data_IF_041369205217
#
_entry.id   IF_041369205217
#
_cell.length_a   1.000
_cell.length_b   1.000
_cell.length_c   1.000
_cell.angle_alpha   90.00
_cell.angle_beta   90.00
_cell.angle_gamma   90.00
#
_symmetry.space_group_name_H-M   'P 1'
#
loop_
_entity.id
_entity.type
_entity.pdbx_description
1 polymer ?
#
# COMPACT_ATOMS: atom_id res chain seq x y z
N UNK A 1 50.84 -2.62 17.00
CA UNK A 1 49.37 -1.49 17.34
C UNK A 1 48.58 -1.90 18.66
N UNK A 2 49.07 -1.18 19.97
CA UNK A 2 48.30 -1.43 21.85
C UNK A 2 47.56 -0.12 21.30
N UNK A 3 45.89 -0.60 22.35
CA UNK A 3 45.54 0.41 22.45
C UNK A 3 45.46 0.78 23.92
N UNK A 4 45.90 2.08 24.31
CA UNK A 4 45.57 2.84 25.45
C UNK A 4 44.64 2.21 26.17
N UNK A 5 45.28 2.29 27.75
CA UNK A 5 44.65 1.66 29.18
C UNK A 5 43.10 2.91 29.37
N UNK A 6 42.63 2.61 30.00
CA UNK A 6 41.91 4.06 30.95
C UNK A 6 43.14 5.38 31.71
N UNK A 7 43.87 4.49 32.46
CA UNK A 7 45.70 5.23 32.98
C UNK A 7 45.56 6.05 31.96
N UNK A 8 46.35 5.30 30.81
CA UNK A 8 47.75 5.73 29.87
C UNK A 8 46.12 7.40 28.92
N UNK A 9 45.06 6.81 28.89
CA UNK A 9 44.07 8.01 28.32
C UNK A 9 43.64 9.22 29.40
N UNK A 10 43.99 8.72 30.59
CA UNK A 10 43.62 9.46 31.69
C UNK A 10 44.81 10.72 31.38
N UNK A 11 46.55 10.33 31.68
CA UNK A 11 47.43 10.98 31.56
C UNK A 11 47.68 11.26 30.12
N UNK A 12 46.94 10.96 29.14
CA UNK A 12 47.10 11.68 27.82
C UNK A 12 46.48 13.01 27.67
N UNK A 13 45.29 13.07 28.24
CA UNK A 13 44.11 14.00 28.14
C UNK A 13 44.84 15.21 28.90
N UNK A 14 45.39 14.51 30.43
CA UNK A 14 45.98 15.57 30.97
C UNK A 14 47.11 16.57 30.54
N UNK A 15 48.14 15.81 29.49
CA UNK A 15 49.33 16.44 29.02
C UNK A 15 48.73 16.99 28.03
N UNK A 16 47.83 16.48 26.87
CA UNK A 16 47.61 17.32 25.80
C UNK A 16 46.18 17.81 25.42
N UNK A 17 45.16 17.27 26.09
CA UNK A 17 43.63 18.24 26.07
C UNK A 17 43.11 17.12 24.67
N UNK A 18 43.45 16.03 24.82
CA UNK A 18 43.19 15.08 23.59
C UNK A 18 41.33 15.27 23.47
N UNK A 19 40.25 15.76 24.47
CA UNK A 19 39.02 15.59 24.61
C UNK A 19 38.61 16.70 25.44
N UNK A 20 37.76 17.56 25.23
CA UNK A 20 37.24 18.97 25.97
C UNK A 20 35.54 19.05 25.56
N UNK A 21 35.09 19.38 26.30
CA UNK A 21 35.39 18.49 28.09
C UNK A 21 35.77 17.69 28.45
N UNK A 22 36.85 16.75 29.49
CA UNK A 22 37.23 15.93 29.69
C UNK A 22 36.00 15.45 31.51
N UNK A 23 35.31 14.23 31.05
CA UNK A 23 34.82 14.26 32.51
C UNK A 23 35.53 12.48 32.63
N UNK A 24 36.29 12.59 34.12
CA UNK A 24 36.72 11.42 34.84
C UNK A 24 35.25 10.04 34.27
N UNK A 25 34.29 10.70 34.50
CA UNK A 25 33.16 9.58 34.94
C UNK A 25 32.89 8.67 33.61
N UNK A 26 33.34 9.15 32.28
CA UNK A 26 33.41 8.87 30.95
C UNK A 26 34.05 7.88 30.16
N UNK A 27 34.98 7.65 31.23
CA UNK A 27 36.33 6.70 30.75
C UNK A 27 36.15 5.13 31.30
N UNK A 28 35.34 4.67 30.36
CA UNK A 28 35.49 2.78 30.65
C UNK A 28 35.81 2.52 29.96
N UNK A 29 36.51 1.02 30.41
CA UNK A 29 36.91 -0.18 30.13
C UNK A 29 38.14 0.32 28.56
N UNK A 30 39.54 1.46 28.94
CA UNK A 30 39.89 1.65 27.42
C UNK A 30 39.23 2.54 27.00
N UNK A 31 37.88 3.04 26.97
CA UNK A 31 37.66 4.18 26.00
C UNK A 31 37.14 4.95 26.99
N UNK A 32 37.14 6.20 26.27
CA UNK A 32 35.61 7.53 26.52
C UNK A 32 34.64 7.50 25.91
N UNK A 33 33.36 7.48 26.60
CA UNK A 33 32.41 7.76 25.94
C UNK A 33 32.04 9.29 25.50
N UNK A 34 31.83 9.49 24.66
CA UNK A 34 31.74 10.24 23.90
C UNK A 34 29.71 11.28 23.93
N UNK A 35 29.58 12.41 24.32
CA UNK A 35 27.99 12.29 24.52
C UNK A 35 27.52 13.18 23.21
N UNK A 36 25.94 12.95 22.88
CA UNK A 36 25.20 13.21 21.97
C UNK A 36 25.59 15.23 21.98
N UNK A 37 26.08 15.98 21.24
CA UNK A 37 26.41 17.51 21.06
C UNK A 37 24.65 18.09 20.96
N UNK A 38 24.66 18.98 20.91
CA UNK A 38 23.50 20.16 20.71
C UNK A 38 23.13 20.07 18.91
N UNK A 39 23.91 19.73 18.33
CA UNK A 39 23.59 19.82 16.53
C UNK A 39 23.24 18.17 15.74
N UNK A 40 21.87 18.11 15.83
CA UNK A 40 21.14 17.31 14.88
C UNK A 40 20.51 17.51 13.60
N UNK A 41 20.62 16.23 12.64
CA UNK A 41 20.16 16.61 11.35
C UNK A 41 19.47 15.24 11.51
N UNK A 42 18.07 15.47 10.60
CA UNK A 42 17.60 14.17 10.87
C UNK A 42 16.48 13.93 9.42
N UNK A 43 16.66 13.62 8.48
CA UNK A 43 15.78 13.11 7.31
C UNK A 43 14.48 13.20 7.43
N UNK A 44 13.56 12.99 8.33
CA UNK A 44 12.24 12.91 8.70
C UNK A 44 11.66 14.70 8.89
N UNK A 45 12.80 15.69 9.06
CA UNK A 45 12.45 17.03 9.76
C UNK A 45 12.01 17.22 8.77
N UNK A 46 10.86 18.42 8.98
CA UNK A 46 10.19 19.79 8.26
C UNK A 46 9.94 20.67 9.26
N UNK A 47 10.90 21.76 8.69
CA UNK A 47 11.53 21.97 7.42
C UNK A 47 13.28 21.23 7.78
N UNK A 48 13.65 20.53 6.57
CA UNK A 48 15.08 19.88 6.27
C UNK A 48 16.03 20.98 6.58
N UNK A 49 16.56 21.14 8.08
CA UNK A 49 18.01 21.50 8.17
C UNK A 49 18.42 20.86 9.68
N UNK A 50 19.58 21.64 9.79
CA UNK A 50 19.90 21.37 11.56
C UNK A 50 19.09 21.86 12.17
N UNK A 51 18.60 20.90 13.06
CA UNK A 51 18.15 21.06 14.74
C UNK A 51 19.21 21.39 15.46
N UNK A 52 19.18 22.73 16.48
CA UNK A 52 19.55 22.74 17.61
C UNK A 52 19.07 22.46 18.79
N UNK A 53 19.90 21.76 19.45
CA UNK A 53 19.22 20.82 20.84
C UNK A 53 19.60 21.54 22.17
N UNK A 54 18.34 22.09 22.95
CA UNK A 54 18.87 22.21 24.56
C UNK A 54 19.18 21.38 25.31
N UNK A 55 19.21 21.20 26.53
CA UNK A 55 19.86 20.87 27.70
C UNK A 55 18.52 19.33 27.71
N UNK A 56 18.91 18.25 27.70
CA UNK A 56 17.67 17.29 28.06
C UNK A 56 16.93 16.86 26.98
N UNK A 57 17.06 18.05 25.53
CA UNK A 57 16.28 17.30 24.56
C UNK A 57 16.56 16.01 24.14
N UNK A 58 15.41 15.57 23.40
CA UNK A 58 15.59 13.92 23.12
C UNK A 58 15.30 14.54 21.31
N UNK A 59 16.00 13.36 20.72
CA UNK A 59 15.90 13.45 19.35
C UNK A 59 14.70 11.89 19.32
N UNK A 60 13.82 11.43 17.95
CA UNK A 60 13.66 10.28 17.52
C UNK A 60 13.88 9.92 15.95
N UNK A 61 14.70 9.08 16.21
CA UNK A 61 15.34 8.54 14.84
C UNK A 61 14.42 7.18 14.40
N UNK A 62 13.07 7.73 13.33
CA UNK A 62 12.33 6.58 12.76
C UNK A 62 12.79 5.72 12.17
N UNK A 63 12.27 4.34 12.06
CA UNK A 63 12.79 3.14 11.49
C UNK A 63 12.91 3.91 9.72
N UNK A 64 14.06 3.21 9.26
CA UNK A 64 14.67 4.32 7.67
C UNK A 64 14.72 5.32 7.54
N UNK A 65 15.06 6.37 8.43
CA UNK A 65 15.96 7.77 8.63
C UNK A 65 16.80 7.23 8.57
N UNK A 66 17.52 8.67 8.26
CA UNK A 66 19.20 8.76 8.38
C UNK A 66 19.03 10.17 9.49
N UNK A 67 20.00 10.09 10.38
CA UNK A 67 20.58 11.01 11.46
C UNK A 67 22.04 11.22 11.15
N UNK A 68 22.82 12.74 11.57
CA UNK A 68 23.25 13.38 11.14
C UNK A 68 23.43 13.67 12.83
N UNK A 69 24.77 13.22 13.61
CA UNK A 69 24.55 13.57 14.97
C UNK A 69 26.10 14.03 15.70
N UNK A 70 26.44 15.73 15.79
CA UNK A 70 27.36 15.84 16.27
C UNK A 70 28.09 15.59 17.70
N UNK A 71 29.23 15.88 18.05
CA UNK A 71 29.15 14.99 19.25
C UNK A 71 29.52 16.24 20.32
N UNK A 72 29.12 16.12 21.39
CA UNK A 72 29.06 17.78 22.97
C UNK A 72 30.75 17.69 22.69
N UNK A 73 31.66 17.29 22.94
CA UNK A 73 33.27 17.14 23.14
C UNK A 73 34.16 17.48 21.62
N UNK A 74 35.30 18.26 21.29
CA UNK A 74 35.91 18.77 20.93
C UNK A 74 37.18 17.21 21.06
N UNK A 75 37.64 17.10 19.88
CA UNK A 75 38.25 15.24 20.37
C UNK A 75 40.00 16.06 19.10
N UNK A 76 40.70 15.80 20.09
CA UNK A 76 42.32 15.96 19.10
C UNK A 76 43.01 14.89 19.44
N UNK A 77 43.28 13.87 18.20
CA UNK A 77 44.30 13.26 17.61
C UNK A 77 45.74 13.29 17.81
N UNK A 78 46.62 13.14 18.80
CA UNK A 78 47.68 13.41 18.39
C UNK A 78 48.36 12.51 17.14
N UNK A 79 49.51 13.16 16.79
CA UNK A 79 50.12 13.29 15.32
C UNK A 79 50.96 11.97 15.23
N UNK A 80 51.08 11.13 16.46
CA UNK A 80 51.73 9.51 16.26
C UNK A 80 50.34 8.20 17.28
N UNK A 81 49.05 9.04 16.88
CA UNK A 81 48.16 8.27 17.14
C UNK A 81 47.06 7.84 16.39
N UNK A 82 46.09 6.99 16.40
CA UNK A 82 44.87 6.90 16.02
C UNK A 82 43.77 6.77 16.81
N UNK A 83 43.12 7.01 16.33
CA UNK A 83 41.24 6.64 17.17
C UNK A 83 40.22 5.70 16.56
N UNK A 84 39.67 5.37 17.19
CA UNK A 84 38.52 4.24 16.99
C UNK A 84 37.21 4.55 17.54
N UNK A 85 35.98 5.12 16.77
CA UNK A 85 34.98 5.10 16.98
C UNK A 85 34.33 4.22 17.15
N UNK A 86 33.10 3.60 17.64
CA UNK A 86 32.06 3.42 17.74
C UNK A 86 30.15 4.11 18.36
N UNK A 87 29.27 3.31 17.87
CA UNK A 87 28.56 3.39 19.20
C UNK A 87 28.33 2.60 20.34
N UNK A 88 27.73 2.68 20.97
CA UNK A 88 27.18 1.98 22.75
C UNK A 88 26.15 0.60 22.19
N UNK A 89 26.77 -0.45 22.23
CA UNK A 89 26.44 -2.02 21.78
C UNK A 89 24.37 -1.67 22.33
N UNK A 90 23.95 -1.33 23.14
CA UNK A 90 22.55 -1.15 24.23
C UNK A 90 22.63 -0.11 22.82
N UNK A 91 22.13 0.91 21.96
CA UNK A 91 21.69 1.29 21.09
C UNK A 91 21.97 0.93 19.19
N UNK A 92 23.08 0.02 19.33
CA UNK A 92 23.37 -0.66 17.76
C UNK A 92 22.29 -2.12 18.21
N UNK A 93 21.87 -2.75 19.31
CA UNK A 93 20.93 -3.91 19.31
C UNK A 93 19.08 -3.20 19.05
N UNK A 94 19.25 -1.77 19.15
CA UNK A 94 17.48 -1.44 18.85
C UNK A 94 17.66 -1.17 17.27
N UNK A 95 18.70 -1.52 16.26
CA UNK A 95 18.79 -1.21 15.59
C UNK A 95 19.76 -0.29 14.70
N UNK A 96 19.94 0.76 15.49
CA UNK A 96 20.75 1.73 14.99
C UNK A 96 22.36 1.48 14.28
N UNK A 97 22.47 1.69 13.07
CA UNK A 97 23.68 1.29 12.29
C UNK A 97 23.95 2.63 12.34
N UNK A 98 25.83 2.62 12.49
CA UNK A 98 26.49 3.15 12.34
C UNK A 98 27.00 3.24 10.91
N UNK A 99 26.88 4.43 10.19
CA UNK A 99 27.54 4.65 8.17
C UNK A 99 28.59 5.47 8.43
N UNK A 100 28.92 6.15 9.84
CA UNK A 100 30.33 6.87 9.30
C UNK A 100 31.51 6.14 9.46
N UNK A 101 32.81 6.91 9.07
CA UNK A 101 33.95 5.97 9.04
C UNK A 101 34.33 5.13 10.55
N UNK A 102 35.15 4.77 10.48
CA UNK A 102 35.73 3.62 11.95
C UNK A 102 36.63 4.33 12.89
N UNK A 103 37.23 5.05 12.50
CA UNK A 103 38.33 5.73 12.69
C UNK A 103 38.41 6.84 12.49
N UNK A 104 39.15 7.96 13.33
CA UNK A 104 39.93 9.23 13.26
C UNK A 104 41.37 9.52 12.84
N UNK A 105 41.43 10.04 12.20
CA UNK A 105 42.95 9.93 11.70
C UNK A 105 43.82 10.83 12.57
N UNK A 106 45.04 10.95 12.78
CA UNK A 106 46.50 11.31 13.25
C UNK A 106 46.36 12.66 12.90
N UNK A 107 46.32 13.46 14.21
CA UNK A 107 46.46 14.95 14.17
C UNK A 107 45.11 15.74 13.99
N UNK A 108 43.99 14.85 13.39
CA UNK A 108 42.68 15.73 13.41
C UNK A 108 42.12 16.47 15.05
N UNK A 109 41.63 17.38 14.48
CA UNK A 109 40.93 18.14 15.59
C UNK A 109 39.63 18.76 15.35
N UNK A 110 38.37 18.47 15.86
CA UNK A 110 36.95 19.17 16.30
C UNK A 110 36.37 17.67 16.66
N UNK A 111 35.32 18.08 16.23
CA UNK A 111 33.68 17.50 17.04
C UNK A 111 33.74 16.03 16.03
N UNK A 112 33.03 15.01 16.47
CA UNK A 112 32.97 14.22 15.51
C UNK A 112 31.67 13.93 15.12
N UNK A 113 31.75 13.69 13.78
CA UNK A 113 30.12 13.34 12.95
C UNK A 113 29.81 12.06 12.93
N UNK A 114 28.73 11.66 13.51
CA UNK A 114 28.45 10.23 13.25
C UNK A 114 26.74 10.32 12.72
N UNK A 115 27.23 9.26 11.25
CA UNK A 115 26.23 9.29 10.62
C UNK A 115 25.44 7.99 10.56
N UNK A 116 23.95 7.91 11.22
CA UNK A 116 23.59 7.07 11.64
C UNK A 116 22.32 6.42 10.70
N UNK A 117 22.11 5.28 10.76
CA UNK A 117 20.98 4.92 10.19
C UNK A 117 20.09 3.96 10.83
N UNK A 118 18.37 4.13 11.10
CA UNK A 118 17.55 3.24 12.16
C UNK A 118 17.47 1.99 10.77
N UNK A 119 17.63 0.69 11.01
CA UNK A 119 17.31 -0.31 10.11
C UNK A 119 16.50 -0.90 11.22
N UNK A 120 15.78 -0.91 12.64
CA UNK A 120 15.03 -1.35 13.50
C UNK A 120 13.54 -0.98 12.84
N UNK A 121 12.47 -1.28 13.49
CA UNK A 121 11.46 -1.52 13.20
C UNK A 121 10.58 -0.34 13.88
N UNK A 122 10.82 0.53 15.09
CA UNK A 122 10.71 1.10 16.37
C UNK A 122 11.63 2.60 16.08
N UNK A 123 11.18 3.27 16.66
CA UNK A 123 11.89 4.71 16.67
C UNK A 123 13.22 4.80 17.59
N UNK A 124 13.62 5.06 18.02
CA UNK A 124 15.17 5.01 18.36
C UNK A 124 15.33 6.36 19.54
N UNK A 125 15.24 6.55 20.78
CA UNK A 125 15.18 7.81 21.33
C UNK A 125 16.83 8.25 21.54
N UNK A 126 16.86 9.25 21.72
CA UNK A 126 18.66 9.65 21.93
C UNK A 126 18.30 11.26 23.04
N UNK A 127 18.83 11.26 23.82
CA UNK A 127 18.73 12.32 24.61
C UNK A 127 20.40 13.27 24.19
N UNK A 128 20.62 14.35 24.16
CA UNK A 128 21.78 15.41 23.99
C UNK A 128 22.10 14.84 26.11
N UNK A 129 23.63 15.06 25.31
CA UNK A 129 24.28 14.66 26.74
C UNK A 129 24.28 13.34 27.47
N UNK A 130 23.62 12.55 26.61
CA UNK A 130 23.60 11.32 26.97
C UNK A 130 25.28 10.68 26.21
N UNK A 131 25.91 9.51 26.59
CA UNK A 131 27.20 9.01 26.14
C UNK A 131 26.92 7.71 25.53
N UNK A 132 27.05 7.95 24.22
CA UNK A 132 26.51 6.78 23.37
C UNK A 132 28.17 6.56 22.44
N UNK A 133 28.67 7.37 22.37
CA UNK A 133 29.98 7.27 21.35
C UNK A 133 31.29 6.78 22.10
N UNK A 134 31.62 5.51 22.44
CA UNK A 134 32.95 5.28 22.74
C UNK A 134 34.19 5.63 21.73
N UNK A 135 35.28 6.27 22.10
CA UNK A 135 35.99 6.40 21.79
C UNK A 135 37.58 5.92 22.14
N UNK A 136 38.08 5.29 20.91
CA UNK A 136 39.64 4.12 21.89
C UNK A 136 40.58 4.82 21.11
N UNK A 137 41.84 4.95 21.72
CA UNK A 137 43.17 5.51 21.34
C UNK A 137 44.01 4.55 20.93
N UNK A 138 44.87 4.40 19.93
CA UNK A 138 45.84 3.49 19.73
C UNK A 138 47.31 3.77 19.03
N UNK A 139 48.26 3.64 19.46
CA UNK A 139 49.78 3.95 19.07
C UNK A 139 50.07 3.94 17.91
N UNK A 140 50.45 4.63 16.76
CA UNK A 140 50.82 4.57 15.42
C UNK A 140 52.57 4.45 15.49
N UNK A 141 53.23 3.84 15.18
CA UNK A 141 54.79 3.75 14.39
C UNK A 141 55.29 4.59 13.43
N UNK A 142 54.98 5.94 14.16
CA UNK A 142 55.07 7.23 13.72
C UNK A 142 54.39 8.11 13.44
N UNK A 143 55.01 9.40 13.21
CA UNK A 143 53.88 10.88 13.15
C UNK A 143 53.21 10.64 11.57
N UNK A 144 52.04 11.43 11.98
CA UNK A 144 51.20 11.47 10.30
C UNK A 144 50.36 13.06 10.79
N UNK A 145 50.31 14.06 9.66
CA UNK A 145 49.45 15.06 9.70
C UNK A 145 48.35 14.72 8.94
N UNK A 146 47.01 15.50 9.52
CA UNK A 146 46.13 15.57 8.97
C UNK A 146 45.92 15.91 7.90
N UNK A 147 45.66 16.39 6.90
CA UNK A 147 45.29 16.94 5.43
C UNK A 147 44.16 16.86 5.15
N UNK A 148 43.06 16.79 5.54
CA UNK A 148 41.17 16.75 5.41
C UNK A 148 40.48 18.18 5.63
N UNK A 149 39.30 17.44 4.89
CA UNK A 149 38.62 18.95 4.73
C UNK A 149 37.35 19.59 5.82
N UNK A 150 38.32 18.40 6.72
CA UNK A 150 37.06 18.54 8.19
C UNK A 150 38.27 18.91 9.68
N UNK A 151 39.08 19.54 9.15
CA UNK A 151 39.66 20.19 10.42
C UNK A 151 38.96 21.06 11.20
N UNK A 152 39.54 21.46 12.12
CA UNK A 152 38.33 21.92 13.46
C UNK A 152 37.08 22.17 13.10
N UNK A 153 36.37 21.09 12.56
CA UNK A 153 34.53 20.77 12.69
C UNK A 153 34.15 21.01 13.76
N UNK A 154 33.28 22.08 14.01
CA UNK A 154 32.31 22.34 14.82
C UNK A 154 30.77 22.58 15.05
N UNK A 155 30.36 21.93 13.68
CA UNK A 155 29.53 21.98 13.65
C UNK A 155 28.68 20.91 11.90
N UNK A 156 27.74 20.55 12.10
CA UNK A 156 27.53 19.59 11.08
C UNK A 156 27.48 20.31 9.45
N UNK A 157 28.44 19.71 8.90
CA UNK A 157 28.73 20.12 7.47
C UNK A 157 27.66 20.14 6.38
N UNK A 158 27.58 21.21 5.37
CA UNK A 158 26.41 21.21 4.70
C UNK A 158 26.52 19.90 3.72
N UNK A 159 27.26 19.58 3.16
CA UNK A 159 27.14 18.98 2.02
C UNK A 159 26.87 16.86 2.57
N UNK A 160 27.27 16.92 3.55
CA UNK A 160 26.41 16.00 4.13
C UNK A 160 24.64 15.75 4.08
N UNK A 161 24.45 17.14 4.47
CA UNK A 161 23.33 17.42 4.58
C UNK A 161 22.46 17.43 3.11
N UNK A 162 23.09 18.28 2.28
CA UNK A 162 22.54 18.50 1.09
C UNK A 162 22.79 16.74 0.14
N UNK A 163 23.32 15.79 0.59
CA UNK A 163 23.42 14.42 0.07
C UNK A 163 22.16 13.62 0.88
N UNK A 164 21.91 13.88 1.63
CA UNK A 164 20.90 13.42 2.47
C UNK A 164 19.66 13.85 2.12
N UNK A 165 19.42 15.06 1.78
CA UNK A 165 18.49 15.91 1.43
C UNK A 165 17.82 15.57 0.27
N UNK A 166 18.73 15.18 -0.97
CA UNK A 166 18.15 14.73 -2.21
C UNK A 166 17.72 13.19 -2.07
N UNK A 167 16.54 13.16 -2.34
CA UNK A 167 15.42 12.19 -2.50
C UNK A 167 14.52 12.12 -1.82
N UNK A 168 13.25 11.15 -1.85
CA UNK A 168 13.18 10.85 -0.38
C UNK A 168 13.37 9.38 -0.44
N UNK A 169 13.73 9.17 1.27
CA UNK A 169 14.07 7.99 1.21
C UNK A 169 12.74 7.13 1.35
N UNK A 170 12.71 6.28 0.63
CA UNK A 170 11.43 5.33 0.77
C UNK A 170 12.08 4.34 1.77
N UNK A 171 12.05 3.98 2.85
CA UNK A 171 11.86 2.85 3.90
C UNK A 171 11.14 2.10 3.66
N UNK A 172 11.57 0.97 3.86
CA UNK A 172 10.95 -0.63 3.50
C UNK A 172 9.79 -0.56 4.11
N UNK A 173 9.46 -0.09 5.42
CA UNK A 173 8.11 -0.22 5.97
C UNK A 173 7.25 1.38 5.74
N UNK A 174 7.90 2.48 5.22
CA UNK A 174 7.16 3.07 4.69
C UNK A 174 6.43 2.44 2.84
N UNK A 175 7.06 1.62 2.40
CA UNK A 175 6.35 0.67 1.02
C UNK A 175 5.65 -0.28 1.27
N UNK A 176 5.86 -0.96 2.98
CA UNK A 176 5.10 -1.91 3.14
C UNK A 176 3.61 -1.30 2.89
N UNK A 177 3.47 0.09 3.90
CA UNK A 177 2.26 0.69 3.90
C UNK A 177 1.60 1.42 2.96
N UNK A 178 2.50 1.76 2.12
CA UNK A 178 2.12 2.39 0.78
C UNK A 178 1.07 1.17 -0.46
N UNK A 179 1.90 -0.11 -0.04
CA UNK A 179 1.35 -1.41 -0.69
C UNK A 179 -0.07 -1.74 0.00
N UNK A 180 -0.15 -1.95 0.94
CA UNK A 180 -1.28 -2.07 1.90
C UNK A 180 -2.40 -0.79 1.73
N UNK A 181 -2.25 -0.09 1.66
CA UNK A 181 -3.21 1.53 0.80
C UNK A 181 -3.50 1.43 -0.74
N UNK A 182 -2.36 0.84 -1.13
CA UNK A 182 -2.72 0.73 -2.61
C UNK A 182 -3.69 -1.02 -2.94
N UNK A 183 -3.67 -1.97 -1.92
CA UNK A 183 -4.24 -2.98 -1.79
C UNK A 183 -5.54 -2.62 -1.47
N UNK A 184 -5.73 -2.51 -0.67
CA UNK A 184 -7.02 -1.77 0.59
C UNK A 184 -7.84 -0.83 -1.10
N UNK A 185 -7.68 0.31 -1.35
CA UNK A 185 -7.65 0.90 -2.99
C UNK A 185 -8.26 -0.39 -3.87
N UNK A 186 -7.70 -1.06 -4.52
CA UNK A 186 -7.94 -2.21 -5.23
C UNK A 186 -9.08 -2.83 -5.17
N UNK A 187 -8.99 -3.41 -3.55
CA UNK A 187 -10.30 -4.47 -3.08
C UNK A 187 -11.20 -3.35 -3.35
N UNK A 188 -11.04 -2.54 -2.67
CA UNK A 188 -12.54 -1.42 -2.63
C UNK A 188 -13.18 -1.11 -4.35
N UNK A 189 -11.76 -1.47 -5.03
CA UNK A 189 -12.88 -1.13 -6.99
C UNK A 189 -12.90 -2.31 -7.38
N UNK A 190 -12.86 -3.42 -6.81
CA UNK A 190 -13.17 -5.08 -6.98
C UNK A 190 -14.35 -4.87 -6.72
N UNK A 191 -14.51 -4.77 -5.01
CA UNK A 191 -15.95 -4.75 -4.67
C UNK A 191 -16.95 -3.83 -5.48
N UNK A 192 -16.75 -2.78 -5.63
CA UNK A 192 -17.77 -1.83 -6.72
C UNK A 192 -17.92 -2.79 -8.11
N UNK A 193 -16.92 -3.08 -8.43
CA UNK A 193 -17.72 -3.65 -10.11
C UNK A 193 -18.36 -4.83 -9.74
N UNK A 194 -17.90 -5.69 -9.06
CA UNK A 194 -18.28 -7.01 -8.51
C UNK A 194 -20.26 -6.64 -7.99
N UNK A 195 -20.49 -5.48 -6.98
CA UNK A 195 -22.01 -5.17 -7.15
C UNK A 195 -22.59 -4.68 -8.68
N UNK A 196 -21.99 -4.09 -9.23
CA UNK A 196 -22.82 -3.60 -10.69
C UNK A 196 -22.88 -5.07 -11.41
N UNK A 197 -21.24 -5.73 -11.49
CA UNK A 197 -21.58 -7.08 -12.34
C UNK A 197 -22.99 -7.96 -11.57
N UNK A 198 -22.90 -7.92 -10.38
CA UNK A 198 -24.30 -8.61 -9.76
C UNK A 198 -25.61 -8.07 -10.31
N UNK A 199 -25.57 -6.65 -10.27
CA UNK A 199 -27.05 -6.03 -10.57
C UNK A 199 -27.02 -6.27 -11.76
N UNK A 200 -26.29 -5.83 -12.82
CA UNK A 200 -26.55 -6.25 -14.26
C UNK A 200 -26.81 -7.44 -14.81
N UNK A 201 -26.19 -8.53 -13.63
CA UNK A 201 -26.62 -9.94 -14.25
C UNK A 201 -28.38 -10.66 -13.82
N UNK A 202 -28.64 -9.72 -12.52
CA UNK A 202 -29.55 -9.82 -11.78
C UNK A 202 -30.86 -9.53 -13.20
N UNK A 203 -30.48 -8.12 -13.26
CA UNK A 203 -31.48 -7.29 -13.89
C UNK A 203 -31.53 -8.20 -15.43
N UNK A 204 -30.86 -8.28 -16.08
CA UNK A 204 -30.99 -9.14 -17.36
C UNK A 204 -30.82 -10.45 -17.31
N UNK A 205 -31.01 -11.24 -16.21
CA UNK A 205 -31.56 -12.48 -15.88
C UNK A 205 -33.21 -12.90 -15.46
N UNK A 206 -33.47 -11.55 -14.65
CA UNK A 206 -34.87 -10.95 -14.49
C UNK A 206 -35.78 -10.44 -15.98
N UNK A 207 -35.09 -9.75 -16.64
CA UNK A 207 -35.73 -9.69 -17.78
C UNK A 207 -36.02 -10.26 -19.22
N UNK A 208 -35.06 -11.47 -19.21
CA UNK A 208 -34.91 -12.27 -20.00
C UNK A 208 -35.79 -13.55 -19.94
N UNK A 209 -36.08 -14.23 -18.52
CA UNK A 209 -36.89 -14.51 -17.53
C UNK A 209 -38.60 -13.70 -18.03
N UNK A 210 -38.70 -12.72 -18.02
CA UNK A 210 -40.30 -12.16 -18.42
C UNK A 210 -40.30 -12.15 -19.93
N UNK A 211 -39.40 -12.26 -20.34
CA UNK A 211 -39.58 -11.72 -22.25
C UNK A 211 -40.07 -13.39 -22.67
N UNK A 212 -39.25 -14.59 -21.81
CA UNK A 212 -39.63 -16.32 -22.32
C UNK A 212 -41.13 -16.81 -21.79
N UNK A 213 -41.31 -15.93 -20.38
CA UNK A 213 -42.85 -15.92 -20.16
C UNK A 213 -43.67 -15.52 -21.06
N UNK A 214 -43.59 -14.33 -21.50
CA UNK A 214 -44.37 -13.45 -22.60
C UNK A 214 -44.39 -14.18 -23.90
N UNK A 215 -43.49 -14.55 -24.40
CA UNK A 215 -43.19 -15.50 -25.70
C UNK A 215 -43.99 -16.78 -25.35
N UNK A 216 -44.01 -17.77 -24.36
CA UNK A 216 -44.41 -18.76 -24.05
C UNK A 216 -46.33 -18.37 -24.05
N UNK A 217 -46.53 -17.10 -23.40
CA UNK A 217 -48.23 -16.83 -23.25
C UNK A 217 -48.54 -16.40 -24.45
N UNK A 218 -47.71 -15.64 -25.54
CA UNK A 218 -47.87 -15.38 -27.27
C UNK A 218 -48.50 -16.62 -27.97
N UNK A 219 -47.27 -17.51 -27.51
CA UNK A 219 -47.60 -19.02 -28.63
C UNK A 219 -48.74 -19.84 -28.10
N UNK A 220 -49.29 -20.02 -26.55
CA UNK A 220 -49.81 -20.25 -26.72
C UNK A 220 -51.35 -19.86 -27.30
N UNK A 221 -51.58 -18.74 -26.60
CA UNK A 221 -52.86 -17.66 -26.90
C UNK A 221 -52.83 -17.88 -28.59
N UNK A 222 -51.67 -17.92 -29.38
CA UNK A 222 -51.60 -17.92 -30.67
C UNK A 222 -52.39 -19.78 -31.13
N UNK A 223 -51.76 -20.47 -30.62
CA UNK A 223 -52.97 -22.09 -30.79
C UNK A 223 -53.94 -21.90 -30.31
N UNK A 224 -54.91 -21.60 -29.19
CA UNK A 224 -55.77 -21.56 -29.08
C UNK A 224 -56.80 -20.82 -29.96
N UNK A 225 -56.43 -19.26 -30.57
CA UNK A 225 -57.05 -18.74 -31.67
C UNK A 225 -56.51 -20.09 -32.68
N UNK A 226 -55.89 -20.60 -33.10
CA UNK A 226 -55.86 -20.99 -34.44
C UNK A 226 -57.01 -22.09 -34.42
N UNK A 227 -56.79 -23.04 -33.61
CA UNK A 227 -57.77 -24.11 -33.11
C UNK A 227 -59.02 -24.04 -32.69
N UNK A 228 -59.23 -22.47 -32.12
CA UNK A 228 -61.32 -22.13 -32.21
C UNK A 228 -61.26 -21.71 -33.54
N UNK A 229 -60.51 -21.18 -34.51
CA UNK A 229 -60.75 -20.90 -35.93
C UNK A 229 -61.16 -22.09 -36.87
N UNK A 230 -60.58 -22.91 -36.86
CA UNK A 230 -60.29 -24.33 -37.54
C UNK A 230 -61.50 -25.11 -37.06
N UNK A 231 -61.96 -24.93 -35.94
CA UNK A 231 -63.22 -25.11 -34.70
C UNK A 231 -64.68 -24.85 -36.30
N UNK A 232 -64.52 -23.79 -36.16
CA UNK A 232 -65.35 -22.49 -36.74
C UNK A 232 -65.52 -22.50 -37.87
N UNK A 233 -64.31 -22.99 -38.73
CA UNK A 233 -64.57 -23.48 -40.33
C UNK A 233 -65.24 -24.92 -40.40
N UNK A 234 -64.75 -26.00 -39.76
CA UNK A 234 -65.46 -26.94 -39.41
C UNK A 234 -67.01 -27.40 -39.05
N UNK A 235 -67.20 -26.24 -38.02
CA UNK A 235 -69.12 -25.90 -37.96
C UNK A 235 -69.78 -25.65 -38.77
N UNK A 236 -69.31 -24.70 -39.78
CA UNK A 236 -69.22 -23.67 -40.60
C UNK A 236 -69.62 -24.71 -41.79
N UNK A 237 -68.61 -25.90 -42.37
CA UNK A 237 -68.65 -27.00 -43.21
C UNK A 237 -70.08 -27.74 -42.67
N UNK A 238 -69.84 -28.22 -41.42
CA UNK A 238 -70.84 -29.38 -41.51
C UNK A 238 -72.76 -28.55 -41.14
N UNK A 239 -72.47 -26.99 -41.08
CA UNK A 239 -73.82 -26.31 -41.48
C UNK A 239 -74.20 -26.09 -42.83
N UNK A 240 -73.68 -26.05 -43.68
CA UNK A 240 -73.46 -25.93 -45.11
C UNK A 240 -74.05 -27.06 -45.73
N UNK A 241 -73.55 -28.73 -44.89
CA UNK A 241 -74.17 -29.66 -45.92
C UNK A 241 -75.30 -29.94 -45.45
N UNK A 242 -75.21 -29.98 -43.94
CA UNK A 242 -77.07 -29.80 -43.45
C UNK A 242 -77.83 -29.30 -44.28
N UNK A 243 -77.33 -27.40 -44.00
CA UNK A 243 -78.70 -27.00 -45.42
C UNK A 243 -78.78 -27.27 -46.47
N UNK A 244 -77.63 -28.17 -46.82
CA UNK A 244 -77.73 -28.50 -48.54
C UNK A 244 -78.77 -29.97 -48.53
N UNK A 245 -78.63 -30.63 -47.65
CA UNK A 245 -79.34 -32.18 -47.46
C UNK A 245 -80.64 -31.49 -47.07
N UNK A 246 -80.99 -30.65 -46.06
CA UNK A 246 -82.28 -30.01 -46.25
C UNK A 246 -82.65 -29.62 -47.35
N UNK A 247 -82.35 -28.97 -48.24
CA UNK A 247 -82.44 -28.32 -49.37
C UNK A 247 -83.03 -29.45 -50.47
N UNK A 248 -82.22 -30.83 -50.64
CA UNK A 248 -82.10 -31.47 -51.68
C UNK A 248 -84.17 -32.34 -50.78
N UNK A 249 -83.73 -32.61 -49.73
CA UNK A 249 -85.03 -33.17 -49.22
C UNK A 249 -86.68 -32.25 -49.35
N UNK A 250 -86.05 -31.08 -49.21
CA UNK A 250 -87.89 -30.01 -49.24
C UNK A 250 -87.84 -29.96 -50.97
N UNK A 251 -87.04 -29.86 -51.97
CA UNK A 251 -87.15 -30.60 -53.06
C UNK A 251 -87.62 -31.84 -53.43
N UNK A 252 -87.07 -33.00 -52.95
CA UNK A 252 -87.69 -33.85 -52.73
C UNK A 252 -89.34 -34.12 -52.66
N UNK A 253 -89.85 -33.34 -51.51
CA UNK A 253 -91.11 -33.17 -50.69
C UNK A 253 -91.94 -32.54 -51.77
N UNK A 254 -91.57 -31.58 -51.97
CA UNK A 254 -92.55 -30.70 -53.23
C UNK A 254 -92.93 -31.48 -54.66
N UNK A 255 -91.61 -32.31 -54.69
CA UNK A 255 -92.14 -33.58 -56.14
C UNK A 255 -93.06 -34.45 -55.93
N UNK A 256 -92.68 -35.28 -54.66
CA UNK A 256 -93.92 -35.88 -54.07
C UNK A 256 -95.49 -35.40 -53.62
N UNK A 257 -95.37 -34.16 -53.34
CA UNK A 257 -96.46 -33.37 -53.34
C UNK A 257 -97.61 -33.32 -54.95
N UNK A 258 -96.45 -33.09 -55.49
CA UNK A 258 -96.85 -32.32 -56.69
C UNK A 258 -97.44 -33.80 -57.74
N UNK A 259 -97.27 -34.93 -57.52
CA UNK A 259 -97.05 -36.59 -57.76
C UNK A 259 -98.88 -36.83 -56.67
N UNK A 260 -98.55 -36.47 -55.87
CA UNK A 260 -99.68 -36.97 -55.10
C UNK A 260 -101.01 -35.69 -56.00
N UNK A 261 -100.51 -34.68 -55.81
CA UNK A 261 -102.28 -33.98 -56.63
C UNK A 261 -102.60 -34.03 -58.41
N UNK A 262 -101.62 -34.11 -58.65
CA UNK A 262 -101.74 -35.49 -60.05
C UNK A 262 -102.50 -36.63 -60.07
N UNK A 263 -102.25 -36.93 -59.24
CA UNK A 263 -102.80 -38.91 -58.74
C UNK A 263 -104.61 -38.15 -58.49
N UNK A 264 -104.82 -37.15 -56.83
CA UNK A 264 -106.17 -36.73 -56.73
C UNK A 264 -106.84 -36.12 -58.18
N UNK A 265 -106.00 -35.44 -58.85
CA UNK A 265 -106.74 -34.83 -60.13
C UNK A 265 -106.98 -35.72 -61.28
N UNK A 266 -106.66 -37.02 -61.10
CA UNK A 266 -106.91 -37.76 -62.24
C UNK A 266 -108.32 -38.69 -61.34
N UNK A 267 -108.47 -39.05 -60.35
CA UNK A 267 -109.15 -39.15 -59.47
C UNK A 267 -110.22 -38.63 -59.35
N UNK A 268 -110.20 -37.52 -59.76
CA UNK A 268 -111.93 -36.77 -59.65
C UNK A 268 -112.32 -37.19 -61.08
N UNK A 269 -111.60 -37.37 -62.20
CA UNK A 269 -111.86 -37.10 -63.50
C UNK A 269 -112.60 -38.60 -64.07
N UNK A 270 -112.48 -39.74 -63.00
CA UNK A 270 -113.43 -40.76 -63.27
C UNK A 270 -114.91 -41.14 -62.58
N UNK A 271 -115.34 -40.01 -62.11
CA UNK A 271 -116.68 -39.75 -61.73
C UNK A 271 -117.95 -40.26 -63.14
#
# INVERSE_FOLDING_TARGET
MSFLSSASLIDLNAAEQIITPFELSAVKNGAYELTLGDEVFQTNSSPRGVTKLTDHDEIYIEPGHFALLLTAETVKIPKDKIAFISIKASIKFKGLVNVSGFHVDPGFEGKLLFSVYNAGSYNIILSRGSKYFPIWFAELDGEQEYNGVHEAQNRIPDDPIAALSQGEINAPIVLSGKIDEVRQDADRRIGLLERDQKAIHYLSATALGIAITILLKLGIDWCFFNQGVNIRVDQKKQEMLIDSTINARLKEKKGLLLQIDSIQKIRRTSK
#
